data_IF_604381430632
#
_entry.id   IF_604381430632
#
_cell.length_a   1.000
_cell.length_b   1.000
_cell.length_c   1.000
_cell.angle_alpha   90.00
_cell.angle_beta   90.00
_cell.angle_gamma   90.00
#
_symmetry.space_group_name_H-M   'P 1'
#
loop_
_entity.id
_entity.type
_entity.pdbx_description
1 polymer ?
#
# COMPACT_ATOMS: atom_id res chain seq x y z
N UNK A 1 -6.16 15.76 -8.10
CA UNK A 1 -7.35 16.45 -7.35
C UNK A 1 -7.48 15.25 -6.01
N UNK A 2 -7.98 15.47 -4.66
CA UNK A 2 -8.06 14.73 -3.47
C UNK A 2 -8.54 14.10 -3.04
N UNK A 3 -8.00 13.32 -3.15
CA UNK A 3 -8.52 11.66 -2.55
C UNK A 3 -9.32 11.51 -1.12
N UNK A 4 -10.83 10.36 -1.80
CA UNK A 4 -11.95 10.31 -0.45
C UNK A 4 -11.27 9.32 0.15
N UNK A 5 -11.32 9.09 1.00
CA UNK A 5 -10.87 7.93 1.94
C UNK A 5 -11.77 7.62 2.71
N UNK A 6 -12.53 6.49 2.98
CA UNK A 6 -13.43 5.81 4.46
C UNK A 6 -11.90 4.33 4.63
N UNK A 7 -12.40 4.69 6.30
CA UNK A 7 -11.99 4.14 7.23
C UNK A 7 -12.75 2.76 8.17
N UNK A 8 -13.17 1.97 7.98
CA UNK A 8 -13.68 0.58 8.77
C UNK A 8 -12.82 0.47 9.61
N UNK A 9 -13.70 0.50 10.94
CA UNK A 9 -13.05 0.09 12.47
C UNK A 9 -13.60 -0.45 13.14
N UNK A 10 -13.48 -1.70 13.63
CA UNK A 10 -14.09 -2.19 15.01
C UNK A 10 -13.59 -1.99 16.73
N UNK A 11 -12.64 -1.53 16.58
CA UNK A 11 -12.13 -0.97 17.98
C UNK A 11 -11.63 0.31 18.30
N UNK A 12 -10.30 0.41 19.13
CA UNK A 12 -9.85 1.56 19.57
C UNK A 12 -9.81 2.55 18.27
N UNK A 13 -9.50 2.46 17.45
CA UNK A 13 -9.45 3.19 17.10
C UNK A 13 -7.70 4.18 16.75
N UNK A 14 -6.77 3.22 17.25
CA UNK A 14 -5.63 4.40 17.12
C UNK A 14 -4.79 4.15 16.01
N UNK A 15 -4.98 3.22 14.51
CA UNK A 15 -4.35 3.60 13.53
C UNK A 15 -5.19 4.31 13.16
N UNK A 16 -6.90 4.36 13.04
CA UNK A 16 -7.83 5.95 12.66
C UNK A 16 -6.95 7.22 13.33
N UNK A 17 -6.61 7.40 14.36
CA UNK A 17 -5.99 8.35 14.52
C UNK A 17 -4.62 8.73 14.26
N UNK A 18 -3.84 7.62 13.94
CA UNK A 18 -2.23 7.90 12.87
C UNK A 18 -2.66 8.21 11.61
N UNK A 19 -3.36 8.09 11.08
CA UNK A 19 -4.03 7.96 9.39
C UNK A 19 -4.59 9.90 9.28
N UNK A 20 -5.31 9.72 10.74
CA UNK A 20 -5.83 11.50 10.56
C UNK A 20 -4.47 12.52 10.84
N UNK A 21 -3.64 11.89 11.51
CA UNK A 21 -2.83 13.15 11.87
C UNK A 21 -1.90 12.75 10.66
N UNK A 22 -1.53 11.98 9.62
CA UNK A 22 -1.08 11.84 8.44
C UNK A 22 -1.22 12.79 7.55
N UNK A 23 -2.80 12.50 7.34
CA UNK A 23 -3.20 13.09 6.20
C UNK A 23 -5.03 14.34 6.84
N UNK A 24 -4.22 15.41 7.77
CA UNK A 24 -5.33 16.71 8.36
C UNK A 24 -6.19 16.68 7.17
N UNK A 25 -7.21 17.43 7.58
CA UNK A 25 -8.34 18.26 7.06
C UNK A 25 -7.72 19.52 5.99
N UNK A 26 -7.69 19.62 4.95
CA UNK A 26 -6.93 20.19 3.48
C UNK A 26 -6.26 19.60 3.01
N UNK A 27 -5.61 18.60 3.30
CA UNK A 27 -4.52 18.04 3.06
C UNK A 27 -4.79 17.73 1.44
N UNK A 28 -3.58 18.36 0.09
CA UNK A 28 -4.08 18.13 -1.09
C UNK A 28 -3.62 16.64 -1.93
N UNK A 29 -3.45 15.93 -0.69
CA UNK A 29 -2.88 14.12 -1.05
C UNK A 29 -4.95 13.76 -1.22
N UNK A 30 -5.03 13.31 0.27
CA UNK A 30 -6.13 12.74 0.54
C UNK A 30 -7.07 13.06 1.61
N UNK A 31 -7.92 13.18 1.65
CA UNK A 31 -8.81 13.57 2.73
C UNK A 31 -9.95 11.71 3.57
N UNK A 32 -10.21 11.52 4.93
CA UNK A 32 -10.93 11.02 5.35
C UNK A 32 -11.78 11.43 5.36
N UNK A 33 -13.09 11.07 4.43
CA UNK A 33 -14.44 11.83 4.57
C UNK A 33 -15.50 10.58 5.62
N UNK A 34 -14.97 9.75 5.85
CA UNK A 34 -16.28 8.88 6.28
C UNK A 34 -15.33 7.89 7.01
N UNK A 35 -16.33 7.17 8.40
CA UNK A 35 -15.45 6.34 9.63
C UNK A 35 -16.80 5.31 9.59
N UNK A 36 -16.83 4.44 9.13
CA UNK A 36 -17.95 3.41 9.43
C UNK A 36 -17.17 2.29 9.99
N UNK A 37 -18.10 1.61 11.47
CA UNK A 37 -17.99 0.73 12.19
C UNK A 37 -19.47 -0.20 12.65
N UNK A 38 -18.89 -1.26 12.50
CA UNK A 38 -19.96 -2.62 12.79
C UNK A 38 -20.32 -2.62 14.21
N UNK A 39 -19.51 -1.78 15.64
CA UNK A 39 -19.91 -1.23 16.81
C UNK A 39 -20.14 -0.02 16.76
N UNK A 40 -20.97 -0.16 17.71
CA UNK A 40 -22.46 0.99 17.81
C UNK A 40 -20.91 2.44 19.30
N UNK A 41 -20.36 1.42 20.08
CA UNK A 41 -19.41 1.19 21.18
C UNK A 41 -17.95 1.67 20.67
N UNK A 42 -17.75 1.31 19.10
CA UNK A 42 -16.24 1.43 19.53
C UNK A 42 -15.73 3.37 19.29
N UNK A 43 -14.86 3.25 20.22
CA UNK A 43 -13.86 4.46 20.57
C UNK A 43 -13.22 5.18 18.85
N UNK A 44 -13.42 4.29 17.61
CA UNK A 44 -13.02 5.06 16.51
C UNK A 44 -13.94 5.46 16.24
N UNK A 45 -15.17 5.77 16.30
CA UNK A 45 -16.60 6.30 15.78
C UNK A 45 -16.59 7.87 16.94
N UNK A 46 -16.09 7.71 17.98
CA UNK A 46 -16.20 9.13 18.92
C UNK A 46 -14.61 10.00 18.17
N UNK A 47 -13.57 8.92 18.01
CA UNK A 47 -12.73 9.78 17.50
C UNK A 47 -12.80 10.26 16.71
N UNK A 48 -13.71 9.63 15.12
CA UNK A 48 -14.04 10.27 13.90
C UNK A 48 -14.80 11.83 14.09
N UNK A 49 -15.92 11.75 15.11
CA UNK A 49 -16.56 12.79 15.32
C UNK A 49 -16.28 13.81 16.53
N UNK A 50 -15.06 13.82 17.49
CA UNK A 50 -14.26 14.68 17.57
C UNK A 50 -13.03 15.64 16.71
N UNK A 51 -12.78 14.79 15.47
CA UNK A 51 -12.36 15.40 14.09
C UNK A 51 -12.98 16.07 13.40
N UNK A 52 -14.58 16.30 13.37
CA UNK A 52 -15.72 16.18 12.77
C UNK A 52 -15.84 15.30 11.70
N UNK A 53 -15.56 14.93 11.48
CA UNK A 53 -15.82 13.65 10.41
C UNK A 53 -16.59 12.43 10.74
N UNK A 54 -17.57 12.68 9.46
CA UNK A 54 -18.86 12.02 9.26
C UNK A 54 -18.57 10.28 10.03
N UNK A 55 -19.21 9.92 11.35
CA UNK A 55 -18.97 8.65 11.60
C UNK A 55 -20.37 7.50 11.73
N UNK A 56 -20.40 7.11 10.61
CA UNK A 56 -21.43 5.95 10.84
C UNK A 56 -21.34 4.72 11.85
N UNK A 57 -22.50 4.30 12.40
CA UNK A 57 -22.95 2.41 12.67
C UNK A 57 -23.47 2.11 12.00
N UNK A 58 -22.93 0.96 11.86
CA UNK A 58 -24.08 -0.14 10.36
C UNK A 58 -23.74 -1.44 10.92
N UNK A 59 -25.04 -2.06 11.90
CA UNK A 59 -24.76 -2.70 12.79
C UNK A 59 -24.30 -4.61 11.77
N UNK A 60 -23.48 -5.06 12.35
CA UNK A 60 -23.37 -6.64 11.61
C UNK A 60 -24.82 -7.01 11.86
N UNK A 61 -25.93 -7.80 11.09
CA UNK A 61 -27.21 -8.57 11.82
C UNK A 61 -26.66 -10.12 11.76
N UNK A 62 -27.53 -10.67 12.32
CA UNK A 62 -27.50 -12.03 12.65
C UNK A 62 -28.06 -12.78 10.78
N UNK A 63 -26.62 -13.24 10.28
CA UNK A 63 -26.40 -13.54 8.63
C UNK A 63 -26.12 -12.46 8.10
N UNK A 64 -25.36 -11.56 8.38
CA UNK A 64 -25.69 -9.88 7.84
C UNK A 64 -24.69 -9.90 7.49
N UNK A 65 -23.81 -10.16 6.55
CA UNK A 65 -22.74 -9.96 5.97
C UNK A 65 -23.51 -8.79 4.78
N UNK A 66 -24.34 -9.52 3.83
CA UNK A 66 -24.66 -8.83 2.69
C UNK A 66 -25.28 -7.73 3.09
N UNK A 67 -25.97 -7.45 4.11
CA UNK A 67 -26.70 -6.57 5.04
C UNK A 67 -26.10 -5.72 5.11
N UNK A 68 -25.04 -5.46 6.07
CA UNK A 68 -23.65 -4.74 6.31
C UNK A 68 -23.40 -4.04 4.76
N UNK A 69 -22.81 -4.96 3.94
CA UNK A 69 -21.99 -4.11 2.69
C UNK A 69 -22.75 -3.89 2.17
N UNK A 70 -24.08 -3.61 1.80
CA UNK A 70 -25.29 -3.47 1.05
C UNK A 70 -24.63 -1.68 1.61
N UNK A 71 -25.13 -1.47 2.39
CA UNK A 71 -25.49 -0.03 3.66
C UNK A 71 -23.85 0.21 3.29
N UNK A 72 -23.12 -0.48 3.54
CA UNK A 72 -21.59 0.47 3.33
C UNK A 72 -21.61 0.66 2.03
N UNK A 73 -21.13 -0.15 0.99
CA UNK A 73 -21.33 0.50 -0.48
C UNK A 73 -22.24 1.37 -0.81
N UNK A 74 -23.44 1.68 -0.40
CA UNK A 74 -23.98 3.28 -0.84
C UNK A 74 -23.62 3.97 -0.03
N UNK A 75 -22.97 4.21 1.09
CA UNK A 75 -22.06 5.01 1.84
C UNK A 75 -21.13 5.26 1.34
N UNK A 76 -20.26 4.69 0.65
CA UNK A 76 -19.41 4.85 0.15
C UNK A 76 -18.93 5.06 -1.44
N UNK A 77 -20.39 4.84 -2.17
CA UNK A 77 -20.54 5.78 -3.44
C UNK A 77 -20.98 7.23 -3.17
N UNK A 78 -22.43 7.13 -1.92
CA UNK A 78 -22.66 8.53 -2.21
C UNK A 78 -21.96 9.37 -1.51
N UNK A 79 -20.80 8.98 -0.85
CA UNK A 79 -19.57 10.04 -0.99
C UNK A 79 -17.93 9.87 -1.45
N UNK A 80 -18.47 9.69 -2.74
CA UNK A 80 -17.43 9.67 -3.76
C UNK A 80 -16.30 8.77 -3.03
N UNK A 81 -16.01 7.93 -2.64
CA UNK A 81 -14.73 6.88 -1.64
C UNK A 81 -14.15 6.49 -3.31
N UNK A 82 -12.45 6.99 -2.64
CA UNK A 82 -11.14 6.46 -3.68
C UNK A 82 -10.78 4.99 -3.13
N UNK A 83 -10.70 5.36 -1.74
CA UNK A 83 -9.89 3.98 -0.97
C UNK A 83 -10.18 3.90 0.61
N UNK A 84 -10.21 2.51 0.40
CA UNK A 84 -10.88 2.03 1.54
C UNK A 84 -10.03 1.52 2.52
N UNK A 85 -10.30 2.11 3.99
CA UNK A 85 -9.06 1.55 4.78
C UNK A 85 -9.74 0.72 6.21
N UNK A 86 -9.17 -0.27 6.15
CA UNK A 86 -9.14 -1.26 7.40
C UNK A 86 -8.49 -1.09 8.47
N UNK A 87 -9.01 -0.20 9.18
CA UNK A 87 -7.93 -0.08 10.65
C UNK A 87 -8.64 -0.90 12.03
N UNK A 88 -8.51 -1.99 11.46
CA UNK A 88 -8.80 -3.09 12.84
C UNK A 88 -10.16 -3.67 12.77
N UNK A 89 -10.70 -3.68 11.57
CA UNK A 89 -11.68 -4.03 11.21
C UNK A 89 -12.06 -5.50 11.33
N UNK A 90 -12.87 -6.12 12.17
CA UNK A 90 -12.39 -7.59 12.80
C UNK A 90 -13.77 -8.53 11.94
N UNK A 91 -14.05 -8.26 10.73
CA UNK A 91 -14.83 -8.72 10.09
C UNK A 91 -14.62 -9.25 8.74
N UNK A 92 -14.84 -10.55 7.71
CA UNK A 92 -14.33 -10.91 6.33
C UNK A 92 -15.36 -10.11 5.78
N UNK A 93 -14.88 -9.45 4.26
CA UNK A 93 -15.69 -8.82 3.86
C UNK A 93 -16.02 -9.85 2.64
N UNK A 94 -17.06 -10.08 1.97
CA UNK A 94 -16.88 -11.26 0.66
C UNK A 94 -16.36 -10.37 -0.46
N UNK A 95 -16.16 -11.18 -1.41
CA UNK A 95 -15.35 -11.34 -2.92
C UNK A 95 -16.27 -10.15 -3.97
N UNK A 96 -17.42 -10.24 -3.58
CA UNK A 96 -17.91 -10.04 -4.31
C UNK A 96 -18.61 -8.22 -3.52
N UNK A 97 -18.05 -7.85 -2.69
CA UNK A 97 -17.41 -6.30 -1.34
C UNK A 97 -16.19 -6.10 -2.15
N UNK A 98 -15.31 -6.76 -2.43
CA UNK A 98 -13.95 -6.22 -2.16
C UNK A 98 -13.35 -5.88 -4.01
N UNK A 99 -14.10 -6.96 -4.46
CA UNK A 99 -14.00 -6.66 -5.94
C UNK A 99 -13.64 -5.42 -7.25
N UNK A 100 -14.99 -4.55 -6.41
CA UNK A 100 -14.54 -3.42 -6.95
C UNK A 100 -13.53 -2.65 -6.32
N UNK A 101 -12.88 -2.67 -5.40
CA UNK A 101 -11.93 -1.89 -4.76
C UNK A 101 -10.61 -2.60 -4.92
N UNK A 102 -10.66 -3.63 -6.16
CA UNK A 102 -9.10 -4.12 -5.97
C UNK A 102 -8.36 -2.88 -6.02
N UNK A 103 -6.98 -2.58 -5.52
CA UNK A 103 -5.70 -1.61 -5.60
C UNK A 103 -6.14 -0.44 -4.75
N UNK A 104 -7.48 -0.85 -4.09
CA UNK A 104 -7.98 0.63 -3.54
C UNK A 104 -8.60 0.52 -2.24
N UNK A 105 -8.20 -0.73 -1.71
CA UNK A 105 -8.81 -1.18 -0.44
C UNK A 105 -7.43 -1.57 0.25
N UNK A 106 -7.00 -0.89 1.20
CA UNK A 106 -5.63 -1.47 2.02
C UNK A 106 -5.94 -2.34 3.73
N UNK A 107 -5.59 -3.47 3.83
CA UNK A 107 -5.34 -3.91 5.46
C UNK A 107 -4.17 -3.76 5.85
N UNK A 108 -3.93 -3.42 7.44
CA UNK A 108 -2.84 -3.50 8.14
C UNK A 108 -3.35 -5.04 8.89
N UNK A 109 -2.23 -5.67 9.04
CA UNK A 109 -2.36 -6.43 9.74
C UNK A 109 -1.24 -6.83 10.63
N UNK A 110 -1.26 -7.21 11.94
CA UNK A 110 0.02 -7.67 13.30
C UNK A 110 0.36 -8.77 13.11
N UNK A 111 1.39 -8.88 11.81
CA UNK A 111 2.26 -9.86 11.60
C UNK A 111 3.31 -9.53 10.37
N UNK A 112 3.86 -10.52 9.95
CA UNK A 112 5.03 -10.74 8.77
C UNK A 112 4.70 -11.55 7.74
N UNK A 113 3.16 -10.87 7.14
CA UNK A 113 2.56 -12.29 6.13
C UNK A 113 3.57 -12.28 5.03
N UNK A 114 3.00 -13.97 5.02
CA UNK A 114 2.30 -14.72 5.20
C UNK A 114 2.15 -15.45 6.19
N UNK A 115 3.51 -15.18 7.07
CA UNK A 115 3.37 -15.56 8.50
C UNK A 115 2.20 -15.24 9.54
N UNK A 116 1.35 -16.29 10.11
CA UNK A 116 0.87 -15.64 11.12
C UNK A 116 -1.06 -15.18 10.72
N UNK A 117 -1.37 -15.33 10.12
CA UNK A 117 -2.52 -15.11 9.27
C UNK A 117 -3.67 -14.85 10.10
N UNK A 118 -4.82 -14.21 10.01
CA UNK A 118 -6.26 -14.47 10.92
C UNK A 118 -5.91 -13.71 12.57
N UNK A 119 -6.39 -14.18 13.33
CA UNK A 119 -6.50 -14.22 14.42
C UNK A 119 -5.52 -14.13 15.25
N UNK A 120 -5.10 -13.40 16.52
CA UNK A 120 -4.37 -13.62 17.39
C UNK A 120 -2.96 -13.66 16.80
N UNK A 121 -2.35 -13.24 16.22
CA UNK A 121 -1.37 -12.84 15.36
C UNK A 121 0.62 -13.42 16.34
N UNK A 122 0.13 -12.53 17.42
CA UNK A 122 1.25 -12.18 18.37
C UNK A 122 1.09 -13.09 18.68
N UNK A 123 0.59 -14.03 19.51
CA UNK A 123 0.23 -15.23 20.10
C UNK A 123 0.55 -16.31 19.40
N UNK A 124 0.59 -16.40 18.30
CA UNK A 124 0.88 -17.65 16.94
C UNK A 124 2.49 -17.44 16.82
N UNK A 125 3.07 -16.13 16.94
CA UNK A 125 4.19 -16.00 16.78
C UNK A 125 5.27 -15.93 17.62
N UNK A 126 4.57 -15.99 19.05
CA UNK A 126 5.42 -16.90 20.50
C UNK A 126 5.24 -18.17 20.55
N UNK A 127 4.03 -18.88 20.05
CA UNK A 127 4.02 -20.22 20.25
C UNK A 127 5.40 -20.80 19.51
N UNK A 128 5.04 -20.45 17.70
CA UNK A 128 6.25 -21.04 16.94
C UNK A 128 7.78 -20.23 17.06
N UNK A 129 7.71 -19.60 18.35
CA UNK A 129 8.90 -19.69 18.78
C UNK A 129 10.35 -18.13 18.31
N UNK A 130 9.49 -17.54 17.35
CA UNK A 130 9.90 -16.52 16.30
C UNK A 130 10.78 -15.32 17.36
N UNK A 131 12.01 -15.19 17.17
CA UNK A 131 12.65 -13.65 17.43
C UNK A 131 12.45 -12.40 16.74
N UNK A 132 11.52 -12.69 15.63
CA UNK A 132 11.56 -11.35 15.44
C UNK A 132 9.40 -11.31 14.91
N UNK A 133 8.50 -10.32 14.79
CA UNK A 133 7.45 -10.20 14.35
C UNK A 133 7.43 -9.11 13.51
N UNK A 134 6.18 -8.28 13.12
CA UNK A 134 5.88 -6.96 12.31
C UNK A 134 4.60 -7.01 12.19
N UNK A 135 4.49 -6.05 11.38
CA UNK A 135 2.86 -5.71 10.84
C UNK A 135 3.65 -5.42 9.18
N UNK A 136 2.15 -5.81 8.75
CA UNK A 136 1.86 -5.88 6.92
C UNK A 136 1.30 -5.05 6.58
N UNK A 137 1.33 -4.09 5.90
CA UNK A 137 0.24 -3.08 5.39
C UNK A 137 0.07 -3.84 4.10
N UNK A 138 -1.53 -4.48 3.94
CA UNK A 138 -1.88 -4.98 2.01
C UNK A 138 -2.54 -4.77 1.52
N UNK A 139 -2.67 -4.92 0.17
CA UNK A 139 -4.25 -4.53 -0.80
C UNK A 139 -4.87 -6.32 -0.07
N UNK A 140 -6.50 -5.86 0.06
CA UNK A 140 -7.16 -6.48 0.56
C UNK A 140 -7.84 -7.71 -0.72
N UNK A 141 -7.88 -8.46 -0.92
CA UNK A 141 -8.79 -9.33 -2.07
C UNK A 141 -9.60 -10.48 -0.98
N UNK A 142 -10.29 -11.20 -1.99
CA UNK A 142 -10.85 -12.79 -1.37
C UNK A 142 -10.94 -13.27 -0.29
N UNK A 143 -9.44 -13.16 0.17
CA UNK A 143 -8.54 -14.44 1.11
C UNK A 143 -8.76 -13.34 2.04
N UNK A 144 -8.44 -14.85 3.30
CA UNK A 144 -8.04 -14.26 4.76
C UNK A 144 -6.23 -13.65 4.51
N UNK A 145 -5.89 -12.38 4.46
CA UNK A 145 -4.87 -11.78 4.44
C UNK A 145 -3.71 -12.01 4.13
N UNK A 146 -4.07 -12.77 2.10
CA UNK A 146 -3.58 -12.75 1.05
C UNK A 146 -3.28 -12.26 0.27
N UNK A 147 -3.66 -10.77 0.08
CA UNK A 147 -3.64 -10.14 -1.68
C UNK A 147 -2.16 -9.25 -0.84
N UNK A 148 -1.67 -8.90 -1.90
CA UNK A 148 -0.42 -8.15 -2.14
C UNK A 148 0.41 -7.49 -1.37
N UNK A 149 1.54 -8.31 -0.60
CA UNK A 149 2.11 -6.46 0.41
C UNK A 149 2.21 -5.27 -0.03
N UNK A 150 2.18 -4.17 0.73
CA UNK A 150 2.34 -2.78 0.46
C UNK A 150 4.11 -2.45 1.17
N UNK A 151 3.75 -2.81 2.71
CA UNK A 151 4.98 -2.25 3.11
C UNK A 151 4.68 -3.05 4.15
N UNK A 152 6.08 -3.44 4.92
CA UNK A 152 6.26 -4.31 6.32
C UNK A 152 7.29 -3.78 6.84
N UNK A 153 6.98 -3.50 8.09
CA UNK A 153 7.81 -3.16 9.16
C UNK A 153 8.27 -4.20 10.55
N UNK A 154 9.45 -4.61 10.80
CA UNK A 154 9.77 -5.26 11.42
C UNK A 154 10.09 -4.68 13.14
N UNK A 155 9.47 -5.68 14.13
CA UNK A 155 10.01 -5.71 16.09
C UNK A 155 10.66 -6.68 16.27
N UNK A 156 11.67 -6.73 17.17
CA UNK A 156 12.16 -7.85 17.82
C UNK A 156 11.25 -8.43 18.64
N UNK A 157 10.66 -9.51 18.90
CA UNK A 157 10.56 -10.90 20.16
C UNK A 157 11.50 -10.99 20.93
N UNK A 158 11.31 -9.88 22.31
CA UNK A 158 12.53 -10.58 23.01
C UNK A 158 11.71 -11.61 24.21
N UNK A 159 12.99 -12.00 25.19
CA UNK A 159 13.39 -13.32 25.76
C UNK A 159 11.94 -12.93 26.82
N UNK A 160 10.89 -13.72 26.94
CA UNK A 160 9.91 -13.90 28.06
C UNK A 160 8.32 -12.81 28.00
N UNK A 161 8.65 -12.06 26.79
CA UNK A 161 7.55 -11.21 26.05
C UNK A 161 6.20 -11.98 25.96
N UNK A 162 5.03 -11.50 26.33
CA UNK A 162 3.55 -11.88 26.15
C UNK A 162 3.01 -11.12 24.80
N UNK A 163 2.06 -11.79 24.70
CA UNK A 163 1.33 -11.02 23.52
C UNK A 163 0.53 -9.57 23.60
N UNK A 164 0.73 -9.11 24.53
CA UNK A 164 0.61 -8.03 24.96
C UNK A 164 1.21 -6.65 24.63
N UNK A 165 2.53 -7.80 25.55
CA UNK A 165 4.26 -7.01 25.37
C UNK A 165 4.43 -6.38 23.69
N UNK A 166 4.41 -8.05 22.85
CA UNK A 166 4.27 -7.81 21.48
C UNK A 166 3.46 -6.95 20.59
N UNK A 167 2.14 -6.72 21.24
CA UNK A 167 1.61 -6.24 21.20
C UNK A 167 1.62 -4.28 20.92
N UNK A 168 2.11 -3.82 22.21
CA UNK A 168 2.11 -2.37 22.67
C UNK A 168 3.67 -2.36 21.69
N UNK A 169 4.26 -3.06 21.36
CA UNK A 169 6.06 -2.39 20.56
C UNK A 169 5.33 -2.51 19.06
N UNK A 170 4.10 -3.52 18.85
CA UNK A 170 3.70 -3.76 17.62
C UNK A 170 3.21 -2.65 16.84
N UNK A 171 2.28 -1.44 17.66
CA UNK A 171 1.27 -0.61 17.77
C UNK A 171 2.33 0.61 17.01
N UNK A 172 3.22 1.24 17.51
CA UNK A 172 4.32 2.17 16.77
C UNK A 172 4.66 2.01 15.37
N UNK A 173 5.36 0.79 15.20
CA UNK A 173 5.13 0.72 13.67
C UNK A 173 3.92 -0.06 12.64
N UNK A 174 2.78 0.10 13.05
CA UNK A 174 1.63 0.32 12.67
C UNK A 174 0.99 1.67 12.13
N UNK A 175 1.28 2.29 13.01
CA UNK A 175 0.92 3.70 13.32
C UNK A 175 1.83 4.86 11.96
N UNK A 176 3.08 3.79 11.89
CA UNK A 176 4.20 4.32 10.86
C UNK A 176 3.64 4.05 9.92
N UNK A 177 3.53 2.44 9.66
CA UNK A 177 3.25 1.79 8.06
C UNK A 177 2.47 2.15 7.29
N UNK A 178 1.26 2.25 8.29
CA UNK A 178 -0.29 2.49 7.87
C UNK A 178 -0.45 3.74 6.64
N UNK A 179 0.00 4.63 7.17
CA UNK A 179 -0.19 5.94 6.98
C UNK A 179 1.15 6.17 5.42
N UNK A 180 2.36 5.19 5.62
CA UNK A 180 3.59 5.49 4.90
C UNK A 180 2.58 4.75 3.36
N UNK A 181 2.06 3.67 3.79
CA UNK A 181 1.27 2.59 2.84
C UNK A 181 0.42 3.36 2.04
N UNK A 182 -0.42 3.73 2.62
CA UNK A 182 -1.30 5.19 2.09
C UNK A 182 -0.76 6.04 0.91
N UNK A 183 0.07 6.42 1.26
CA UNK A 183 1.34 7.28 0.51
C UNK A 183 1.53 6.95 -0.20
N UNK A 184 2.14 5.68 -0.61
CA UNK A 184 2.55 5.13 -1.51
C UNK A 184 1.38 4.27 -2.58
N UNK A 185 0.13 4.14 -1.98
CA UNK A 185 -0.70 3.78 -3.02
C UNK A 185 -1.36 5.32 -4.04
N UNK A 186 -0.89 6.52 -2.89
CA UNK A 186 -1.59 7.70 -3.64
C UNK A 186 -0.86 8.27 -4.61
N UNK A 187 1.12 8.09 -4.98
CA UNK A 187 1.62 8.43 -5.31
C UNK A 187 1.50 7.43 -6.74
N UNK A 188 0.48 6.20 -6.36
CA UNK A 188 1.24 5.29 -7.86
C UNK A 188 2.51 4.47 -7.89
N UNK A 189 3.09 4.51 -6.53
CA UNK A 189 4.18 3.40 -6.17
C UNK A 189 3.82 2.16 -5.67
N UNK A 190 2.51 2.29 -5.32
CA UNK A 190 2.16 0.61 -4.55
C UNK A 190 1.11 0.29 -6.03
N UNK A 191 0.72 -1.02 -5.91
CA UNK A 191 -0.16 -1.17 -6.37
C UNK A 191 -0.20 -3.16 -6.59
N UNK A 192 -1.30 -3.53 -6.10
CA UNK A 192 -1.49 -5.18 -6.28
C UNK A 192 -0.72 -5.46 -8.01
N UNK A 193 -0.10 -6.67 -8.00
CA UNK A 193 0.59 -7.63 -8.78
C UNK A 193 -0.99 -7.36 -10.40
N UNK A 194 -0.10 -6.94 -10.96
CA UNK A 194 -0.46 -6.49 -12.34
C UNK A 194 -1.19 -7.90 -12.75
N UNK A 195 -2.80 -8.13 -13.44
CA UNK A 195 -3.42 -9.09 -13.81
C UNK A 195 -2.57 -8.89 -15.13
N UNK A 196 -3.17 -10.51 -16.19
CA UNK A 196 -3.04 -10.09 -17.47
C UNK A 196 -3.40 -9.36 -18.58
N UNK A 197 -4.85 -8.67 -18.10
CA UNK A 197 -5.72 -7.36 -18.92
C UNK A 197 -5.08 -6.18 -18.37
N UNK A 198 -4.54 -6.39 -17.18
CA UNK A 198 -3.73 -4.93 -16.94
C UNK A 198 -2.44 -5.06 -17.60
N UNK A 199 -1.89 -6.01 -17.80
CA UNK A 199 -0.61 -6.24 -18.87
C UNK A 199 -1.00 -5.62 -20.29
N UNK A 200 -1.99 -6.42 -20.65
CA UNK A 200 -2.27 -6.01 -21.89
C UNK A 200 -2.56 -4.63 -22.56
N UNK A 201 -3.13 -4.06 -21.65
CA UNK A 201 -3.55 -2.29 -21.51
C UNK A 201 -2.50 -1.53 -21.59
N UNK A 202 -1.53 -2.16 -20.78
CA UNK A 202 -0.26 -1.49 -20.18
C UNK A 202 0.94 -1.33 -21.74
N UNK A 203 0.91 -2.58 -22.31
CA UNK A 203 1.82 -2.97 -23.42
C UNK A 203 1.34 -3.31 -24.94
N UNK A 204 0.06 -3.12 -24.65
CA UNK A 204 -0.64 -3.42 -25.84
C UNK A 204 -0.47 -5.00 -26.86
N UNK A 205 0.11 -4.79 -28.11
CA UNK A 205 0.15 -6.28 -28.79
C UNK A 205 1.70 -6.43 -28.60
N UNK A 206 2.61 -5.64 -27.84
CA UNK A 206 3.47 -6.67 -27.62
C UNK A 206 3.33 -7.49 -26.60
N UNK A 207 2.19 -7.68 -25.59
CA UNK A 207 2.30 -8.08 -24.75
C UNK A 207 1.82 -9.41 -25.22
N UNK A 208 1.27 -9.90 -26.23
CA UNK A 208 0.81 -10.96 -27.10
C UNK A 208 2.04 -12.32 -27.25
N UNK A 209 3.48 -11.29 -27.40
CA UNK A 209 4.29 -11.43 -28.03
C UNK A 209 5.01 -12.90 -26.87
N UNK A 210 4.63 -11.84 -25.32
CA UNK A 210 5.44 -12.71 -23.95
C UNK A 210 4.43 -12.85 -22.96
N UNK A 211 3.08 -12.98 -23.26
CA UNK A 211 1.70 -13.34 -22.15
C UNK A 211 2.86 -14.98 -21.66
N UNK A 212 3.19 -15.75 -22.37
CA UNK A 212 3.69 -16.81 -22.44
C UNK A 212 5.09 -16.69 -20.69
N UNK A 213 5.58 -15.93 -21.07
CA UNK A 213 6.55 -15.36 -19.84
C UNK A 213 5.75 -14.69 -19.19
N UNK A 214 5.19 -13.96 -18.81
CA UNK A 214 4.31 -12.86 -18.01
C UNK A 214 3.54 -13.97 -16.96
N UNK A 215 2.97 -15.51 -17.68
CA UNK A 215 2.26 -16.40 -16.78
C UNK A 215 3.59 -17.13 -16.35
N UNK A 216 4.67 -17.26 -16.95
CA UNK A 216 6.04 -18.00 -16.53
C UNK A 216 6.08 -17.76 -14.91
N UNK A 217 6.49 -18.82 -14.67
CA UNK A 217 7.24 -18.80 -13.05
C UNK A 217 8.66 -17.65 -12.86
N UNK A 218 9.02 -17.45 -13.97
CA UNK A 218 9.98 -16.83 -14.02
C UNK A 218 10.07 -15.33 -13.91
N UNK A 219 9.10 -14.74 -14.40
CA UNK A 219 8.47 -13.38 -13.67
C UNK A 219 7.76 -13.33 -12.41
N UNK A 220 8.24 -13.29 -11.42
CA UNK A 220 7.89 -13.45 -10.17
C UNK A 220 7.31 -11.69 -10.14
N UNK A 221 5.96 -11.82 -9.23
CA UNK A 221 4.99 -10.84 -8.98
C UNK A 221 6.01 -9.18 -8.75
N UNK A 222 7.11 -9.21 -8.04
CA UNK A 222 7.50 -7.95 -8.20
C UNK A 222 8.55 -7.31 -9.50
N UNK A 223 8.86 -8.38 -10.24
CA UNK A 223 9.43 -8.05 -11.82
C UNK A 223 8.41 -7.71 -12.68
N UNK A 224 6.75 -8.01 -12.43
CA UNK A 224 5.88 -7.58 -13.06
C UNK A 224 5.20 -6.40 -12.67
N UNK A 225 5.20 -6.08 -11.57
CA UNK A 225 5.37 -4.64 -10.77
C UNK A 225 6.04 -3.83 -11.30
N UNK A 226 7.69 -3.96 -11.68
CA UNK A 226 8.19 -3.14 -12.06
C UNK A 226 8.44 -3.10 -13.44
N UNK A 227 7.93 -3.74 -14.14
CA UNK A 227 8.09 -3.91 -15.52
C UNK A 227 6.79 -2.53 -16.01
N UNK A 228 5.95 -2.50 -15.34
CA UNK A 228 4.82 -1.98 -15.35
C UNK A 228 5.00 -0.07 -14.86
N UNK A 229 5.59 -0.07 -13.86
CA UNK A 229 6.15 1.20 -13.40
C UNK A 229 6.90 1.63 -14.29
N UNK A 230 7.89 0.47 -14.85
CA UNK A 230 8.70 1.48 -15.83
C UNK A 230 8.02 1.88 -17.24
N UNK A 231 7.10 1.37 -17.41
CA UNK A 231 6.20 1.52 -18.11
C UNK A 231 5.43 2.64 -18.35
N UNK A 232 5.32 2.89 -16.81
CA UNK A 232 4.57 4.29 -16.69
C UNK A 232 5.21 5.44 -16.80
N UNK A 233 6.44 5.16 -16.04
CA UNK A 233 7.63 6.17 -16.07
C UNK A 233 7.64 6.80 -17.57
N UNK A 234 8.09 5.92 -18.01
CA UNK A 234 8.11 5.83 -19.83
C UNK A 234 7.45 6.86 -20.43
N UNK A 235 6.19 6.35 -20.09
CA UNK A 235 5.01 7.12 -21.00
C UNK A 235 5.03 8.34 -20.44
N UNK A 236 4.89 8.69 -18.97
CA UNK A 236 5.02 10.04 -18.57
C UNK A 236 6.18 10.91 -19.00
N UNK A 237 7.46 10.03 -19.37
CA UNK A 237 8.57 10.79 -20.05
C UNK A 237 8.58 11.03 -21.67
N UNK A 238 7.38 10.88 -22.43
CA UNK A 238 7.19 10.53 -23.64
C UNK A 238 8.05 10.17 -24.49
N UNK A 239 8.33 8.58 -23.73
CA UNK A 239 9.18 7.21 -24.49
C UNK A 239 8.04 6.11 -24.65
N UNK A 240 6.72 6.43 -25.26
CA UNK A 240 5.85 5.39 -25.68
C UNK A 240 6.62 4.41 -26.47
N UNK A 241 7.34 4.25 -27.71
CA UNK A 241 7.94 3.41 -27.99
C UNK A 241 9.13 2.62 -27.39
N UNK A 242 9.45 2.76 -26.10
CA UNK A 242 10.31 1.95 -25.16
C UNK A 242 9.71 0.98 -24.21
N UNK A 243 8.03 1.26 -24.18
CA UNK A 243 7.80 0.77 -23.32
C UNK A 243 7.06 -0.88 -23.39
N UNK A 244 7.08 -0.93 -24.73
CA UNK A 244 6.84 -2.59 -25.45
C UNK A 244 8.30 -2.93 -24.99
N UNK A 245 9.28 -3.12 -25.21
CA UNK A 245 11.01 -2.82 -24.80
C UNK A 245 10.83 -3.34 -23.09
N UNK A 246 10.16 -2.52 -22.27
CA UNK A 246 10.29 -2.48 -20.80
C UNK A 246 10.06 -3.96 -20.23
N UNK A 247 8.96 -4.56 -20.90
CA UNK A 247 8.83 -5.73 -20.75
C UNK A 247 9.48 -6.67 -20.74
N UNK A 248 10.37 -6.53 -21.78
CA UNK A 248 11.49 -7.64 -22.18
C UNK A 248 12.82 -7.05 -21.04
N UNK A 249 13.13 -6.05 -20.32
CA UNK A 249 13.49 -5.32 -19.79
C UNK A 249 15.21 -5.40 -19.78
N UNK A 250 14.81 -5.15 -21.62
CA UNK A 250 16.21 -4.47 -22.30
C UNK A 250 16.85 -3.95 -22.00
N UNK A 251 18.28 -3.78 -22.13
CA UNK A 251 19.23 -2.99 -21.57
C UNK A 251 19.45 -1.48 -22.42
N UNK A 252 18.56 -0.45 -22.91
CA UNK A 252 18.64 0.66 -23.80
C UNK A 252 18.32 2.10 -22.68
N UNK A 253 19.62 2.48 -22.75
CA UNK A 253 19.85 3.25 -21.55
C UNK A 253 18.59 4.16 -20.63
N UNK A 254 17.91 4.33 -21.16
CA UNK A 254 16.29 5.32 -21.22
C UNK A 254 15.54 4.26 -19.87
N UNK A 255 15.46 2.66 -20.64
CA UNK A 255 15.05 1.83 -19.76
C UNK A 255 15.21 1.56 -18.61
N UNK A 256 17.14 1.66 -18.67
CA UNK A 256 17.93 1.02 -17.42
C UNK A 256 17.83 2.76 -16.63
N UNK A 257 17.42 4.02 -17.16
CA UNK A 257 17.31 4.87 -16.42
C UNK A 257 16.47 4.66 -15.70
N UNK A 258 15.47 4.38 -16.24
CA UNK A 258 13.60 4.07 -15.63
C UNK A 258 13.51 3.43 -14.73
N UNK A 259 14.33 2.40 -14.98
CA UNK A 259 14.66 1.50 -13.92
C UNK A 259 14.99 1.63 -12.36
N UNK A 260 16.62 2.62 -12.74
CA UNK A 260 17.08 2.98 -11.10
C UNK A 260 16.46 4.09 -10.87
N UNK A 261 15.69 4.68 -11.64
CA UNK A 261 14.64 5.91 -11.09
C UNK A 261 13.38 4.99 -10.14
N UNK A 262 12.68 3.95 -10.85
CA UNK A 262 11.75 3.31 -9.94
C UNK A 262 12.38 2.46 -8.82
N UNK A 263 13.43 1.97 -9.11
CA UNK A 263 14.27 1.44 -7.78
C UNK A 263 14.20 2.44 -7.00
N UNK A 264 14.85 4.05 -7.06
CA UNK A 264 14.85 4.53 -6.06
C UNK A 264 13.68 5.29 -5.32
N UNK A 265 12.85 5.23 -6.20
CA UNK A 265 11.11 5.08 -5.58
C UNK A 265 10.59 4.88 -4.66
N UNK A 266 11.16 3.53 -5.01
CA UNK A 266 11.20 2.14 -4.12
C UNK A 266 11.42 1.82 -2.42
N UNK A 267 12.93 2.48 -2.80
CA UNK A 267 13.51 1.85 -1.88
C UNK A 267 13.62 2.43 -0.46
N UNK A 268 12.53 3.27 0.00
CA UNK A 268 11.72 3.12 1.27
C UNK A 268 10.75 2.16 1.48
N UNK A 269 10.20 1.31 0.93
CA UNK A 269 9.36 0.05 0.59
C UNK A 269 9.91 -0.61 1.23
N UNK A 270 11.44 -1.50 1.23
CA UNK A 270 12.25 -2.19 1.90
C UNK A 270 12.04 -1.73 3.71
N UNK A 271 12.85 -3.66 3.81
CA UNK A 271 12.85 -3.87 5.08
C UNK A 271 14.11 -3.47 5.55
N UNK A 272 15.07 -3.38 4.67
CA UNK A 272 16.50 -2.54 4.73
C UNK A 272 16.43 -1.34 6.01
N UNK A 273 17.62 -1.22 6.74
CA UNK A 273 17.92 -0.49 7.64
C UNK A 273 18.02 0.81 7.13
N UNK A 274 17.17 1.76 8.01
CA UNK A 274 17.52 3.42 7.19
C UNK A 274 19.00 3.86 6.74
N UNK A 275 20.29 3.32 7.15
CA UNK A 275 21.42 3.66 6.96
C UNK A 275 21.78 3.16 5.55
N UNK A 276 21.43 1.97 5.17
CA UNK A 276 21.27 1.65 3.60
C UNK A 276 20.49 2.22 2.50
N UNK A 277 19.15 2.45 3.48
CA UNK A 277 17.65 3.10 2.02
C UNK A 277 18.21 4.60 2.44
N UNK A 278 19.07 5.71 3.09
CA UNK A 278 19.79 6.89 3.05
C UNK A 278 21.18 6.65 1.88
N UNK A 279 21.81 5.43 1.97
CA UNK A 279 22.78 5.64 1.09
C UNK A 279 22.71 5.44 -0.30
N UNK A 280 21.45 5.02 -0.82
CA UNK A 280 21.05 4.31 -1.75
C UNK A 280 20.01 5.91 -2.17
N UNK A 281 19.49 6.67 -1.66
CA UNK A 281 18.81 7.73 -1.89
C UNK A 281 20.09 8.77 -2.52
N UNK A 282 21.05 9.16 -0.96
CA UNK A 282 21.97 9.70 -1.38
C UNK A 282 22.89 9.40 -2.67
N UNK A 283 23.46 8.66 -3.60
CA UNK A 283 23.49 8.25 -4.31
C UNK A 283 22.89 8.91 -6.00
N UNK A 284 21.82 9.17 -5.97
CA UNK A 284 21.06 9.32 -6.83
C UNK A 284 22.10 10.90 -7.78
N UNK A 285 22.78 11.16 -7.04
CA UNK A 285 23.50 12.06 -8.08
C UNK A 285 24.50 11.28 -9.40
N UNK A 286 24.39 10.62 -9.69
CA UNK A 286 25.38 9.55 -10.40
C UNK A 286 23.52 9.66 -11.73
N UNK A 287 22.56 9.05 -11.13
CA UNK A 287 21.64 8.66 -12.13
C UNK A 287 20.98 10.58 -12.50
N UNK A 288 21.22 11.59 -11.87
CA UNK A 288 20.95 13.05 -12.53
C UNK A 288 21.89 13.21 -13.77
N UNK A 289 23.38 12.76 -13.52
CA UNK A 289 24.56 12.75 -14.37
C UNK A 289 23.64 12.28 -15.82
N UNK A 290 24.05 10.90 -15.40
CA UNK A 290 23.08 9.98 -16.84
C UNK A 290 22.01 10.05 -17.23
N UNK A 291 21.11 11.44 -16.72
CA UNK A 291 19.71 12.05 -17.28
C UNK A 291 20.04 12.83 -18.39
N UNK A 292 21.08 13.69 -17.65
CA UNK A 292 21.50 14.76 -18.51
C UNK A 292 22.01 14.74 -19.18
N UNK A 293 22.72 13.36 -19.91
CA UNK A 293 23.46 12.97 -20.97
C UNK A 293 22.93 12.55 -22.23
N UNK A 294 21.58 11.95 -21.41
CA UNK A 294 20.50 11.64 -22.52
C UNK A 294 19.55 12.84 -22.30
N UNK A 295 19.74 13.92 -22.17
CA UNK A 295 18.37 14.83 -22.18
C UNK A 295 16.96 14.51 -21.71
N UNK A 296 17.23 13.81 -20.53
CA UNK A 296 16.32 13.57 -19.60
C UNK A 296 15.80 14.34 -17.78
N UNK A 297 16.96 15.16 -17.57
CA UNK A 297 17.02 16.06 -16.20
C UNK A 297 15.69 16.42 -15.52
N UNK A 298 15.33 16.73 -16.59
CA UNK A 298 14.18 17.24 -16.11
C UNK A 298 13.07 16.56 -15.73
N UNK A 299 12.99 15.16 -16.57
CA UNK A 299 11.80 14.01 -16.02
C UNK A 299 12.60 13.45 -14.53
N UNK A 300 13.35 12.95 -14.62
CA UNK A 300 13.97 12.38 -13.57
C UNK A 300 14.19 13.21 -12.17
N UNK A 301 14.58 14.63 -12.53
CA UNK A 301 14.36 15.46 -11.48
C UNK A 301 12.66 15.64 -10.97
N UNK A 302 12.00 15.46 -11.26
CA UNK A 302 10.56 15.71 -11.66
C UNK A 302 9.85 14.42 -10.67
N UNK A 303 10.43 13.48 -11.10
CA UNK A 303 10.59 12.32 -10.73
C UNK A 303 10.95 11.83 -9.20
N UNK A 304 11.91 12.47 -8.72
CA UNK A 304 12.73 12.20 -7.76
C UNK A 304 12.32 12.85 -7.31
N UNK A 305 11.68 14.17 -7.12
CA UNK A 305 11.03 15.51 -6.16
C UNK A 305 9.77 14.53 -5.57
N UNK A 306 9.02 13.99 -6.45
CA UNK A 306 8.02 13.01 -6.08
C UNK A 306 8.27 12.36 -4.87
N UNK A 307 9.57 11.43 -5.07
CA UNK A 307 9.95 10.71 -4.23
C UNK A 307 10.85 10.92 -2.90
N UNK A 308 11.14 12.19 -3.06
CA UNK A 308 11.66 13.31 -2.02
C UNK A 308 10.56 13.75 -1.17
N UNK A 309 9.56 14.47 -0.96
CA UNK A 309 8.29 14.73 -0.40
C UNK A 309 8.12 13.66 -0.01
N UNK A 310 7.84 12.41 -0.22
CA UNK A 310 7.51 11.05 0.58
C UNK A 310 8.72 10.47 1.57
N UNK A 311 10.22 10.62 1.10
CA UNK A 311 11.45 10.98 2.36
C UNK A 311 10.75 12.12 3.58
N UNK A 312 10.73 12.69 2.71
CA UNK A 312 10.71 14.49 4.06
C UNK A 312 9.67 13.91 5.04
N UNK A 313 8.21 13.12 4.84
CA UNK A 313 7.00 13.09 5.18
C UNK A 313 6.89 11.29 5.89
N UNK A 314 8.11 10.63 5.75
CA UNK A 314 8.04 9.38 6.23
C UNK A 314 8.71 9.49 7.46
N UNK A 315 7.82 9.87 8.99
CA UNK A 315 8.32 9.62 9.71
C UNK A 315 9.22 8.72 10.37
N UNK A 316 10.18 8.85 10.46
CA UNK A 316 11.50 7.53 10.53
C UNK A 316 11.19 7.24 12.40
#
# INVERSE_FOLDING_TARGET
MTRRIAVLASGRGSNLAALLAAFPAGDPRAEIALVISNREDALALDRAREAGLEAVYIPWPRGGRAAFEAAARELLEARGIDLLLLAGFMRLLSGEFVAPWRGRILNIHPSLLPLYPGLEAQRQALEAGATQTGCTVHFVDAGLDSGDPVLRKTVPILQGDTPEAVAARLLPAEHEAYPQAVRMVLAGLAFPVPTEEEGQAEFGAAFEGVSLVWEAKDLDATLRQHAVRVARLLRAWDREALVAEALRLEYAPEIALARATDGMRLAFADTAPLEERRAFWEGRGFLLQQAARLGLQAEVEAALVQTADEWEHTTF
#
